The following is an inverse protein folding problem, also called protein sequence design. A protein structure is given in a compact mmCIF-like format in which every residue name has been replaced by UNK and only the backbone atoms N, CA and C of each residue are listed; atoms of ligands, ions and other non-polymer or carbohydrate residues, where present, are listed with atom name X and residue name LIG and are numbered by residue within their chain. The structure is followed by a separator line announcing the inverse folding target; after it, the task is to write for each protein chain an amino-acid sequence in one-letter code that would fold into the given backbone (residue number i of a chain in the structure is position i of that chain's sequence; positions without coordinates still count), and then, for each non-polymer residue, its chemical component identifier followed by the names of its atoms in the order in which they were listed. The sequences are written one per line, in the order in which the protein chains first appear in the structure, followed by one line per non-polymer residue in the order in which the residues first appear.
data_IF_341421838084
#
_entry.id   IF_341421838084
#
_cell.length_a   1.000
_cell.length_b   1.000
_cell.length_c   1.000
_cell.angle_alpha   90.00
_cell.angle_beta   90.00
_cell.angle_gamma   90.00
#
_symmetry.space_group_name_H-M   'P 1'
#
loop_
_entity.id
_entity.type
_entity.pdbx_description
1 polymer ?
#
# COMPACT_ATOMS: atom_id res chain seq x y z
N UNK A 1 3.78 -2.84 7.48
CA UNK A 1 3.89 -1.70 6.66
C UNK A 1 4.92 -1.98 5.55
N UNK A 2 4.49 -1.92 4.08
CA UNK A 2 4.99 -2.62 3.04
C UNK A 2 5.98 -1.74 2.41
N UNK A 3 7.21 -1.88 1.70
CA UNK A 3 7.93 -1.05 1.46
C UNK A 3 7.43 -1.36 -0.07
N UNK A 4 7.06 -0.81 -1.27
CA UNK A 4 6.69 -0.94 -2.34
C UNK A 4 7.72 0.14 -3.49
N UNK A 5 7.71 -0.75 -4.64
CA UNK A 5 7.92 -0.32 -5.78
C UNK A 5 7.09 0.03 -6.96
N UNK A 6 6.55 0.78 -7.43
CA UNK A 6 5.81 1.05 -8.99
C UNK A 6 5.92 1.81 -9.54
N UNK A 7 5.04 2.55 -10.25
CA UNK A 7 4.49 3.40 -11.46
C UNK A 7 3.85 4.27 -10.98
N UNK A 8 3.56 5.78 -11.08
CA UNK A 8 2.97 6.72 -11.00
C UNK A 8 2.25 6.85 -12.35
N UNK A 9 1.11 7.43 -11.66
CA UNK A 9 -0.11 7.86 -13.30
C UNK A 9 -0.12 9.33 -13.22
N UNK A 10 0.51 9.95 -14.44
CA UNK A 10 0.15 11.75 -14.26
C UNK A 10 -1.07 11.77 -14.51
N UNK A 11 -1.37 11.20 -14.96
CA UNK A 11 -3.78 11.41 -15.36
C UNK A 11 -4.00 11.31 -14.37
N UNK A 12 -4.17 10.75 -13.92
CA UNK A 12 -5.12 10.45 -12.46
C UNK A 12 -4.12 9.94 -11.15
N UNK A 13 -3.35 10.44 -10.94
CA UNK A 13 -2.60 10.82 -9.40
C UNK A 13 -2.13 9.06 -9.02
N UNK A 14 -3.03 8.20 -9.38
CA UNK A 14 -2.42 6.84 -8.67
C UNK A 14 -1.25 6.01 -9.00
N UNK A 15 -0.56 6.15 -7.61
CA UNK A 15 0.29 5.07 -7.74
C UNK A 15 0.30 3.31 -7.95
N UNK A 16 1.04 2.80 -8.32
CA UNK A 16 0.21 1.35 -8.71
C UNK A 16 1.70 0.82 -8.04
N UNK A 17 1.72 0.02 -7.01
CA UNK A 17 2.96 -0.96 -6.96
C UNK A 17 2.84 -2.33 -7.73
N UNK A 18 4.28 -2.03 -8.32
CA UNK A 18 4.69 -3.69 -9.33
C UNK A 18 5.29 -4.62 -8.39
N UNK A 19 6.16 -4.33 -7.62
CA UNK A 19 6.72 -5.09 -6.22
C UNK A 19 6.74 -4.79 -5.29
N UNK A 20 7.08 -5.79 -4.23
CA UNK A 20 6.74 -5.35 -2.89
C UNK A 20 8.27 -6.19 -2.12
N UNK A 21 9.25 -5.22 -1.79
CA UNK A 21 10.04 -5.47 -1.54
C UNK A 21 10.73 -5.87 0.03
N UNK A 22 9.68 -5.36 1.23
CA UNK A 22 10.33 -5.98 2.33
C UNK A 22 8.94 -5.42 3.26
N UNK A 23 8.77 -6.21 4.51
CA UNK A 23 7.43 -5.90 5.23
C UNK A 23 8.40 -5.47 6.43
N UNK A 24 8.25 -4.05 6.46
CA UNK A 24 8.03 -3.61 7.77
C UNK A 24 7.78 -3.51 8.68
N UNK A 25 8.10 -3.92 10.30
CA UNK A 25 7.62 -3.89 11.15
C UNK A 25 6.90 -2.65 11.64
N UNK A 26 5.85 -2.49 11.83
CA UNK A 26 5.42 -0.89 12.30
C UNK A 26 5.60 -0.89 13.72
N UNK A 27 6.14 -1.80 14.34
CA UNK A 27 6.53 -1.29 16.07
C UNK A 27 5.12 -0.94 17.02
N UNK A 28 4.08 -1.42 16.59
CA UNK A 28 3.13 -1.42 17.40
C UNK A 28 2.69 -2.97 18.31
N UNK A 29 3.02 -2.71 19.79
CA UNK A 29 1.95 -3.43 20.49
C UNK A 29 1.18 -3.63 20.14
N UNK A 30 -0.09 -3.11 19.73
CA UNK A 30 -1.42 -3.63 19.75
C UNK A 30 -1.63 -3.97 17.94
N UNK A 31 -0.40 -4.03 17.52
CA UNK A 31 -0.47 -5.38 16.04
C UNK A 31 -0.12 -6.70 16.44
N UNK A 32 -0.76 -7.29 15.85
CA UNK A 32 -0.75 -8.69 16.14
C UNK A 32 0.26 -9.47 15.43
N UNK A 33 0.84 -8.76 14.22
CA UNK A 33 1.58 -8.57 13.19
C UNK A 33 3.32 -7.95 13.62
N UNK A 34 3.19 -7.29 15.00
CA UNK A 34 4.55 -6.74 15.16
C UNK A 34 5.35 -7.36 15.93
N UNK A 35 6.88 -7.27 15.77
CA UNK A 35 7.95 -7.95 16.64
C UNK A 35 7.86 -6.69 18.11
N UNK A 36 7.26 -5.97 18.21
CA UNK A 36 6.57 -5.37 19.54
C UNK A 36 5.29 -6.07 20.15
N UNK A 37 4.79 -6.96 19.31
CA UNK A 37 3.29 -7.54 20.35
C UNK A 37 4.23 -8.35 20.99
N UNK A 38 3.54 -8.51 22.39
CA UNK A 38 3.18 -9.19 23.62
C UNK A 38 3.15 -10.57 23.19
N UNK A 39 4.27 -11.37 23.00
CA UNK A 39 4.24 -13.01 22.93
C UNK A 39 2.83 -13.52 23.68
N UNK A 40 2.94 -13.39 25.19
CA UNK A 40 1.73 -13.55 25.80
C UNK A 40 0.30 -13.24 25.25
N UNK A 41 0.34 -12.41 24.24
CA UNK A 41 -1.24 -12.22 23.61
C UNK A 41 -1.29 -13.21 22.54
N UNK A 42 -2.15 -13.63 22.89
CA UNK A 42 -2.21 -15.07 21.59
C UNK A 42 -3.51 -15.44 21.34
N UNK A 43 -4.17 -15.97 20.10
CA UNK A 43 -5.34 -16.36 19.85
C UNK A 43 -5.79 -17.47 21.00
N UNK A 44 -7.13 -17.23 21.23
CA UNK A 44 -7.97 -16.69 21.10
C UNK A 44 -8.58 -15.59 21.90
N UNK A 45 -7.73 -15.20 22.26
CA UNK A 45 -7.76 -13.70 23.11
C UNK A 45 -6.94 -12.63 22.75
N UNK A 46 -6.97 -12.51 21.82
CA UNK A 46 -5.56 -10.97 20.78
C UNK A 46 -6.62 -10.41 20.16
N UNK A 47 -7.38 -9.40 20.67
CA UNK A 47 -8.14 -8.61 20.03
C UNK A 47 -7.11 -7.28 19.87
N UNK A 48 -5.65 -7.59 19.52
CA UNK A 48 -5.25 -6.84 18.99
C UNK A 48 -5.53 -6.02 16.98
N UNK A 49 -5.00 -5.28 16.27
CA UNK A 49 -5.11 -5.21 15.25
C UNK A 49 -4.30 -6.69 14.08
N UNK A 50 -4.83 -6.82 13.15
CA UNK A 50 -4.09 -8.34 12.70
C UNK A 50 -4.24 -7.44 10.99
N UNK A 51 -4.69 -6.80 10.64
CA UNK A 51 -4.59 -5.66 9.54
C UNK A 51 -2.80 -5.03 9.39
N UNK A 52 -2.55 -4.97 7.77
CA UNK A 52 -1.30 -4.74 7.84
C UNK A 52 -1.54 -2.88 7.40
N UNK A 53 -1.22 -1.92 8.31
CA UNK A 53 -0.83 -0.76 8.00
C UNK A 53 -0.55 -0.62 6.64
N UNK A 54 -0.96 0.64 6.25
CA UNK A 54 -0.63 1.21 4.70
C UNK A 54 1.09 1.45 4.61
N UNK A 55 1.82 1.03 3.18
CA UNK A 55 2.88 0.80 3.14
C UNK A 55 3.23 2.21 3.13
N UNK A 56 4.75 1.61 4.40
CA UNK A 56 5.81 2.35 5.14
C UNK A 56 6.25 3.71 3.75
N UNK A 57 6.66 2.90 2.53
CA UNK A 57 7.36 3.54 1.38
C UNK A 57 6.64 3.10 0.21
N UNK A 58 6.88 4.14 -0.71
CA UNK A 58 6.45 4.21 -2.33
C UNK A 58 7.69 4.59 -2.58
N UNK A 59 8.73 3.61 -3.48
CA UNK A 59 9.52 4.18 -4.77
C UNK A 59 8.67 3.91 -6.06
N UNK A 60 8.79 5.28 -6.87
CA UNK A 60 8.26 5.56 -8.05
C UNK A 60 9.50 5.32 -8.81
N UNK A 61 9.43 4.26 -9.86
CA UNK A 61 10.55 4.09 -10.69
C UNK A 61 9.92 4.20 -12.19
N UNK A 62 8.76 5.19 -12.33
CA UNK A 62 8.94 6.04 -13.63
C UNK A 62 7.26 6.32 -13.91
N UNK A 63 7.12 7.30 -14.40
CA UNK A 63 5.76 8.43 -14.45
C UNK A 63 4.91 7.84 -15.99
N UNK A 64 4.02 7.52 -15.55
CA UNK A 64 3.46 6.98 -16.91
C UNK A 64 2.22 8.05 -17.67
N UNK A 65 2.38 8.65 -18.46
CA UNK A 65 1.41 10.27 -18.87
C UNK A 65 -0.14 9.69 -19.34
N UNK A 66 -0.05 8.19 -19.14
CA UNK A 66 -1.65 7.71 -19.46
C UNK A 66 -2.70 8.15 -17.91
N UNK A 67 -3.78 7.35 -17.95
CA UNK A 67 -4.71 6.86 -16.63
C UNK A 67 -3.89 5.86 -16.42
N UNK A 68 -3.90 4.80 -14.98
CA UNK A 68 -4.17 3.20 -15.06
C UNK A 68 -5.36 2.99 -15.30
N UNK A 69 -5.25 1.52 -15.56
CA UNK A 69 -6.11 0.70 -15.97
C UNK A 69 -7.61 0.99 -15.56
N UNK A 70 -7.79 0.90 -14.17
CA UNK A 70 -9.04 1.85 -13.36
C UNK A 70 -9.50 2.86 -13.91
N UNK A 71 -8.97 3.65 -14.31
CA UNK A 71 -9.32 5.26 -14.61
C UNK A 71 -9.04 5.49 -15.41
N UNK A 72 -8.67 4.53 -16.50
CA UNK A 72 -8.88 4.68 -18.21
C UNK A 72 -10.26 5.20 -18.48
N UNK A 73 -11.77 4.38 -18.24
CA UNK A 73 -12.76 4.51 -18.77
C UNK A 73 -13.52 5.56 -18.39
N UNK A 74 -12.71 6.08 -17.35
CA UNK A 74 -13.39 7.98 -17.25
C UNK A 74 -12.09 8.67 -17.52
N UNK A 75 -11.32 8.82 -17.93
CA UNK A 75 -10.34 9.72 -19.17
C UNK A 75 -10.58 9.59 -20.59
N UNK A 76 -10.92 7.96 -21.19
CA UNK A 76 -11.05 8.21 -22.71
C UNK A 76 -12.63 8.72 -22.93
N UNK A 77 -13.66 8.33 -21.77
CA UNK A 77 -14.75 8.85 -22.11
C UNK A 77 -15.14 10.56 -21.82
N UNK A 78 -14.18 11.39 -20.82
CA UNK A 78 -13.96 12.51 -21.24
C UNK A 78 -13.32 13.30 -22.41
N UNK A 79 -14.13 14.14 -22.77
CA UNK A 79 -13.48 15.14 -24.21
C UNK A 79 -12.66 15.97 -23.32
N UNK A 80 -11.63 16.50 -23.90
CA UNK A 80 -10.52 17.21 -24.10
C UNK A 80 -11.14 18.31 -23.50
N UNK A 81 -10.70 19.12 -22.26
CA UNK A 81 -11.09 20.78 -22.31
C UNK A 81 -10.30 21.28 -22.77
#
# INVERSE_FOLDING_TARGET
MDHSQGVAYDRCGHYVPTHFYDKVDCGNRFCALSSRHNPACKPPNCDCDHDWDPDHGQIVVGHLAEACSNCRAYFDAAPPR
#
